data_IF_983618348060
#
_entry.id   IF_983618348060
#
_cell.length_a   1.000
_cell.length_b   1.000
_cell.length_c   1.000
_cell.angle_alpha   90.00
_cell.angle_beta   90.00
_cell.angle_gamma   90.00
#
_symmetry.space_group_name_H-M   'P 1'
#
loop_
_entity.id
_entity.type
_entity.pdbx_description
1 polymer ?
#
# COMPACT_ATOMS: atom_id res chain seq x y z
N UNK A 1 1.20 -25.62 -19.28
CA UNK A 1 1.49 -24.68 -18.68
C UNK A 1 0.65 -24.58 -17.20
N UNK A 2 2.05 -24.56 -15.86
CA UNK A 2 1.05 -24.53 -14.60
C UNK A 2 0.90 -23.37 -14.36
N UNK A 3 -0.32 -23.11 -13.54
CA UNK A 3 -1.24 -21.61 -13.82
C UNK A 3 -0.63 -21.43 -12.61
N UNK A 4 -0.30 -20.11 -12.77
CA UNK A 4 0.08 -19.02 -11.03
C UNK A 4 -1.13 -19.04 -10.33
N UNK A 5 -1.14 -19.17 -8.65
CA UNK A 5 -1.74 -18.92 -8.14
C UNK A 5 -2.05 -17.23 -7.76
N UNK A 6 -2.77 -16.73 -7.87
CA UNK A 6 -2.96 -15.19 -7.67
C UNK A 6 -4.08 -14.80 -6.26
N UNK A 7 -3.04 -14.51 -5.34
CA UNK A 7 -3.93 -13.55 -4.19
C UNK A 7 -4.56 -12.11 -4.30
N UNK A 8 -5.93 -12.46 -4.45
CA UNK A 8 -6.17 -11.09 -3.78
C UNK A 8 -7.07 -10.59 -2.35
N UNK A 9 -6.93 -9.35 -2.08
CA UNK A 9 -7.34 -8.91 -0.98
C UNK A 9 -8.95 -8.73 -1.13
N UNK A 10 -9.64 -9.41 0.25
CA UNK A 10 -11.12 -8.35 0.20
C UNK A 10 -11.08 -7.41 1.37
N UNK A 11 -12.62 -6.76 1.50
CA UNK A 11 -12.23 -5.82 2.16
C UNK A 11 -11.93 -4.38 1.60
N UNK A 12 -11.27 -3.64 3.11
CA UNK A 12 -10.92 -2.30 2.26
C UNK A 12 -10.05 -2.26 1.93
N UNK A 13 -9.20 -3.01 1.19
CA UNK A 13 -8.20 -3.11 0.23
C UNK A 13 -9.28 -3.55 -1.50
N UNK A 14 -9.88 -4.37 -1.05
CA UNK A 14 -10.92 -5.01 -2.27
C UNK A 14 -10.80 -4.14 -3.52
N UNK A 15 -11.70 -3.14 -3.14
CA UNK A 15 -12.63 -2.27 -4.13
C UNK A 15 -10.93 -1.50 -5.03
N UNK A 16 -10.20 -0.87 -4.06
CA UNK A 16 -8.68 -0.32 -5.02
C UNK A 16 -7.99 -1.41 -5.74
N UNK A 17 -7.86 -2.83 -5.05
CA UNK A 17 -7.62 -3.60 -6.00
C UNK A 17 -7.98 -3.99 -7.15
N UNK A 18 -9.13 -4.20 -7.13
CA UNK A 18 -9.93 -4.46 -8.48
C UNK A 18 -9.90 -3.27 -9.67
N UNK A 19 -9.75 -1.32 -8.96
CA UNK A 19 -9.54 -0.75 -10.14
C UNK A 19 -8.29 -1.05 -10.50
N UNK A 20 -6.91 -1.24 -9.65
CA UNK A 20 -5.93 -1.39 -10.39
C UNK A 20 -5.79 -2.73 -11.32
N UNK A 21 -6.43 -3.38 -10.70
CA UNK A 21 -6.23 -4.90 -12.01
C UNK A 21 -6.84 -4.35 -13.26
N UNK A 22 -8.10 -4.00 -13.19
CA UNK A 22 -8.63 -3.32 -14.47
C UNK A 22 -8.39 -2.06 -15.10
N UNK A 23 -7.35 -1.01 -14.44
CA UNK A 23 -6.46 -0.76 -15.07
C UNK A 23 -5.66 -0.62 -15.69
N UNK A 24 -4.54 -2.48 -15.34
CA UNK A 24 -3.50 -3.49 -15.69
C UNK A 24 -4.18 -4.32 -16.97
N UNK A 25 -6.05 -4.09 -17.08
CA UNK A 25 -6.23 -4.94 -18.21
C UNK A 25 -6.75 -6.24 -17.86
N UNK A 26 -6.67 -6.37 -17.14
CA UNK A 26 -7.36 -7.84 -16.47
C UNK A 26 -8.91 -7.32 -16.08
N UNK A 27 -9.58 -8.07 -16.07
CA UNK A 27 -11.61 -8.63 -15.91
C UNK A 27 -11.80 -9.27 -15.03
N UNK A 28 -12.36 -9.12 -13.64
CA UNK A 28 -12.32 -9.86 -12.80
C UNK A 28 -14.19 -10.24 -13.15
N UNK A 29 -14.75 -11.21 -12.87
CA UNK A 29 -15.55 -11.66 -12.87
C UNK A 29 -15.94 -12.31 -11.70
N UNK A 30 -16.95 -11.93 -11.17
CA UNK A 30 -17.78 -13.00 -9.86
C UNK A 30 -17.36 -12.67 -8.71
N UNK A 31 -16.08 -11.36 -8.88
CA UNK A 31 -15.55 -11.05 -7.56
C UNK A 31 -16.76 -10.77 -5.87
N UNK A 32 -17.96 -10.99 -6.04
CA UNK A 32 -18.71 -10.09 -4.73
C UNK A 32 -19.37 -11.55 -4.36
N UNK A 33 -19.58 -12.22 -5.53
CA UNK A 33 -20.17 -13.91 -4.72
C UNK A 33 -19.64 -15.22 -4.53
N UNK A 34 -17.95 -14.92 -4.99
CA UNK A 34 -17.39 -16.33 -5.11
C UNK A 34 -15.85 -15.73 -4.48
N UNK A 35 -15.16 -16.53 -3.89
CA UNK A 35 -13.66 -17.00 -3.23
C UNK A 35 -12.62 -16.83 -4.11
N UNK A 36 -13.67 -17.66 -5.30
CA UNK A 36 -12.79 -18.05 -6.33
C UNK A 36 -12.91 -17.27 -8.10
N UNK A 37 -13.13 -15.79 -7.95
CA UNK A 37 -13.51 -15.27 -9.62
C UNK A 37 -13.26 -15.63 -10.64
N UNK A 38 -13.66 -15.50 -11.72
CA UNK A 38 -12.48 -15.65 -12.86
C UNK A 38 -12.27 -14.72 -13.24
N UNK A 39 -10.88 -14.48 -14.32
CA UNK A 39 -10.43 -13.80 -14.68
C UNK A 39 -9.95 -13.65 -16.36
N UNK A 40 -9.42 -13.06 -17.17
CA UNK A 40 -9.31 -13.00 -18.41
C UNK A 40 -8.33 -13.35 -18.84
N UNK A 41 -7.35 -14.02 -17.87
CA UNK A 41 -6.17 -14.69 -18.35
C UNK A 41 -6.44 -16.32 -18.10
N UNK A 42 -5.74 -17.19 -19.03
CA UNK A 42 -6.59 -18.93 -18.73
C UNK A 42 -5.17 -19.17 -17.78
N UNK A 43 -4.01 -18.51 -18.17
CA UNK A 43 -2.92 -18.89 -17.12
C UNK A 43 -3.00 -18.33 -15.56
N UNK A 44 -3.66 -17.99 -15.15
CA UNK A 44 -3.67 -17.31 -13.80
C UNK A 44 -5.18 -17.37 -12.93
N UNK A 45 -4.99 -18.15 -11.77
CA UNK A 45 -5.82 -18.81 -11.08
C UNK A 45 -6.10 -17.59 -9.49
N UNK A 46 -7.27 -17.04 -9.87
CA UNK A 46 -7.75 -16.11 -9.00
C UNK A 46 -7.85 -16.69 -7.29
N UNK A 47 -7.64 -16.11 -6.36
CA UNK A 47 -8.00 -16.85 -4.59
C UNK A 47 -8.21 -15.05 -4.34
N UNK A 48 -9.58 -14.90 -3.68
CA UNK A 48 -10.04 -13.98 -3.08
C UNK A 48 -9.72 -14.36 -1.43
N UNK A 49 -9.05 -13.75 -0.64
CA UNK A 49 -8.56 -13.77 1.00
C UNK A 49 -9.05 -12.64 1.92
N UNK A 50 -8.49 -13.05 3.00
CA UNK A 50 -8.47 -11.54 3.66
C UNK A 50 -6.55 -11.09 3.71
N UNK A 51 -6.61 -10.08 4.23
CA UNK A 51 -5.17 -9.16 3.63
C UNK A 51 -4.35 -9.68 4.63
N UNK A 52 -4.74 -9.73 5.82
CA UNK A 52 -3.77 -11.02 7.06
C UNK A 52 -3.24 -11.84 6.76
N UNK A 53 -3.91 -12.78 5.79
CA UNK A 53 -3.60 -14.58 5.62
C UNK A 53 -2.19 -14.12 4.13
N UNK A 54 -2.87 -13.43 3.31
CA UNK A 54 -2.08 -13.35 1.99
C UNK A 54 -0.53 -13.46 2.09
N UNK A 55 -0.01 -12.81 3.16
CA UNK A 55 1.53 -12.74 2.85
C UNK A 55 2.24 -14.19 3.79
N UNK A 56 1.36 -15.05 4.49
CA UNK A 56 1.61 -16.31 4.91
C UNK A 56 1.59 -17.46 4.09
N UNK A 57 0.27 -17.34 3.16
CA UNK A 57 0.25 -18.26 2.15
C UNK A 57 1.32 -18.12 0.63
N UNK A 58 1.36 -17.10 0.64
CA UNK A 58 2.79 -16.52 -0.50
C UNK A 58 3.92 -16.95 0.00
N UNK A 59 4.20 -16.74 1.20
CA UNK A 59 5.24 -17.49 2.00
C UNK A 59 5.51 -18.69 1.58
N UNK A 60 4.57 -19.42 2.18
CA UNK A 60 4.53 -21.02 1.92
C UNK A 60 4.13 -21.59 1.01
N UNK A 61 4.14 -21.04 -0.43
CA UNK A 61 4.37 -21.27 -1.84
C UNK A 61 2.54 -22.01 -2.09
N UNK A 62 1.90 -21.58 -0.80
CA UNK A 62 0.42 -22.29 -1.41
C UNK A 62 0.04 -20.91 -2.29
N UNK A 63 0.06 -20.21 -2.11
CA UNK A 63 -0.32 -19.17 -3.48
C UNK A 63 1.35 -18.54 -3.86
N UNK A 64 1.47 -18.41 -5.70
CA UNK A 64 2.66 -17.68 -6.04
C UNK A 64 2.81 -16.37 -5.78
N UNK A 65 1.30 -15.50 -5.66
CA UNK A 65 1.76 -14.15 -6.05
C UNK A 65 0.66 -13.94 -4.81
N UNK A 66 0.69 -12.66 -4.25
CA UNK A 66 -0.56 -11.95 -3.75
C UNK A 66 0.16 -10.14 -3.63
N UNK A 67 -1.62 -10.17 -3.51
CA UNK A 67 -1.49 -8.71 -2.99
C UNK A 67 -2.12 -8.17 -1.69
N UNK A 68 -1.34 -7.72 -0.90
CA UNK A 68 -1.54 -7.37 0.79
C UNK A 68 -1.03 -6.04 1.07
N UNK A 69 -1.11 -5.65 2.45
CA UNK A 69 -0.71 -4.21 2.86
C UNK A 69 0.51 -4.79 3.55
N UNK A 70 1.68 -3.87 3.28
CA UNK A 70 3.35 -3.84 3.92
C UNK A 70 3.05 -4.07 5.60
N UNK A 71 1.97 -3.40 5.99
CA UNK A 71 1.97 -4.02 7.29
C UNK A 71 1.49 -5.04 7.85
N UNK A 72 1.30 -5.77 7.19
CA UNK A 72 0.78 -7.29 6.90
C UNK A 72 1.47 -8.09 7.05
N UNK A 73 2.86 -7.88 5.71
CA UNK A 73 3.95 -8.45 5.53
C UNK A 73 4.57 -8.49 6.64
N UNK A 74 4.77 -7.26 6.97
CA UNK A 74 5.72 -6.91 8.14
C UNK A 74 5.39 -7.74 9.95
N UNK A 75 3.73 -7.94 9.91
CA UNK A 75 3.18 -8.22 11.18
C UNK A 75 3.67 -10.02 11.10
N UNK A 76 3.60 -10.83 9.42
CA UNK A 76 3.45 -12.07 9.64
C UNK A 76 4.95 -12.62 9.69
N UNK A 77 5.97 -11.35 9.19
CA UNK A 77 7.35 -11.64 9.06
C UNK A 77 7.52 -12.73 8.19
N UNK A 78 6.85 -12.34 6.96
CA UNK A 78 6.43 -13.11 5.54
C UNK A 78 7.64 -13.20 5.01
N UNK A 79 7.86 -14.32 4.50
CA UNK A 79 9.35 -15.22 3.77
C UNK A 79 9.03 -14.98 1.92
N UNK A 80 8.67 -13.57 1.48
CA UNK A 80 8.47 -13.09 0.20
C UNK A 80 9.28 -12.33 -0.48
N UNK A 81 9.10 -12.54 -1.92
CA UNK A 81 9.68 -11.23 -2.61
C UNK A 81 8.61 -9.60 -2.70
N UNK A 82 9.12 -8.66 -2.51
CA UNK A 82 8.06 -7.62 -2.60
C UNK A 82 8.69 -7.15 -4.00
N UNK A 83 7.80 -7.46 -5.22
CA UNK A 83 7.43 -6.99 -6.25
C UNK A 83 7.68 -5.52 -6.75
N UNK A 84 6.39 -4.92 -6.36
CA UNK A 84 5.83 -3.82 -6.83
C UNK A 84 5.04 -2.83 -5.53
N UNK A 85 5.10 -1.31 -4.97
CA UNK A 85 4.04 -0.92 -4.14
C UNK A 85 3.19 -0.62 -4.94
N UNK A 86 1.96 -0.78 -4.87
CA UNK A 86 0.96 -0.34 -6.04
C UNK A 86 0.69 0.88 -4.93
N UNK A 87 0.72 1.67 -4.53
CA UNK A 87 0.77 2.98 -4.25
C UNK A 87 -0.94 3.77 -3.60
N UNK A 88 -1.70 2.58 -3.65
CA UNK A 88 -2.71 2.91 -2.52
C UNK A 88 -3.04 2.11 -1.71
N UNK A 89 -4.47 2.68 -1.01
CA UNK A 89 -4.37 2.07 0.26
C UNK A 89 -3.29 2.42 1.56
N UNK A 90 -3.13 4.51 1.04
CA UNK A 90 -1.91 4.63 2.27
C UNK A 90 -2.62 4.65 3.59
N UNK A 91 -2.44 3.98 4.46
CA UNK A 91 -3.00 4.20 6.32
C UNK A 91 -1.54 4.20 6.79
N UNK A 92 -2.02 4.31 8.15
CA UNK A 92 -1.10 4.29 9.29
C UNK A 92 -1.49 3.67 10.49
N UNK A 93 -0.59 2.82 11.10
CA UNK A 93 -0.44 2.17 12.13
C UNK A 93 -0.05 3.10 13.16
N UNK A 94 -1.03 2.70 14.22
CA UNK A 94 -1.16 3.90 15.17
C UNK A 94 -1.12 3.22 16.58
N UNK A 95 -1.03 3.66 17.41
CA UNK A 95 -1.06 4.22 18.92
C UNK A 95 -2.39 4.87 19.48
N UNK A 96 -3.52 4.48 20.00
CA UNK A 96 -4.92 5.11 20.28
C UNK A 96 -4.92 5.18 21.71
N UNK A 97 -5.34 6.25 22.30
CA UNK A 97 -5.94 5.84 23.81
C UNK A 97 -7.14 6.90 23.76
N UNK A 98 -7.79 6.17 25.17
CA UNK A 98 -8.98 7.36 25.56
C UNK A 98 -8.81 8.86 25.21
N UNK A 99 -9.50 9.73 24.23
CA UNK A 99 -9.36 10.99 24.33
C UNK A 99 -9.39 11.99 26.00
N UNK A 100 -10.10 11.43 26.59
CA UNK A 100 -10.28 12.21 27.95
C UNK A 100 -8.64 11.74 28.65
N UNK A 101 -7.75 11.24 28.13
CA UNK A 101 -6.39 11.15 28.94
C UNK A 101 -5.33 11.89 28.56
N UNK A 102 -5.76 13.45 29.23
CA UNK A 102 -5.02 14.49 28.68
C UNK A 102 -3.55 14.15 29.10
N UNK A 103 -2.59 13.35 29.94
CA UNK A 103 -1.59 13.76 29.73
C UNK A 103 -0.55 12.53 28.97
N UNK A 104 -1.66 11.67 29.06
CA UNK A 104 -0.82 10.60 27.49
C UNK A 104 -0.55 11.29 26.00
N UNK A 105 0.48 11.58 25.76
CA UNK A 105 0.58 11.92 24.40
C UNK A 105 1.68 11.35 23.19
N UNK A 106 2.45 10.02 24.09
CA UNK A 106 2.84 8.76 23.39
C UNK A 106 2.64 7.60 24.07
N UNK A 107 3.39 6.48 23.83
CA UNK A 107 3.68 5.30 24.47
C UNK A 107 4.57 5.42 25.78
N UNK A 108 5.44 6.48 25.61
CA UNK A 108 7.04 6.48 26.62
C UNK A 108 5.87 7.16 27.83
N UNK A 109 4.95 7.94 27.71
CA UNK A 109 3.53 8.21 28.80
C UNK A 109 3.03 7.59 29.19
N UNK A 110 2.24 6.98 28.19
CA UNK A 110 1.33 5.48 28.49
C UNK A 110 1.67 4.66 29.61
N UNK A 111 3.18 3.86 29.01
CA UNK A 111 3.96 3.12 29.71
C UNK A 111 4.38 3.81 31.65
N UNK A 112 4.93 5.04 31.42
CA UNK A 112 4.91 5.27 32.49
C UNK A 112 4.09 5.80 33.30
N UNK A 113 2.92 6.05 32.90
CA UNK A 113 1.61 6.65 33.62
C UNK A 113 1.28 4.98 34.30
N UNK A 114 1.25 3.81 34.13
CA UNK A 114 1.01 2.74 34.11
C UNK A 114 1.35 1.78 35.09
N UNK A 115 3.49 2.37 34.97
CA UNK A 115 4.03 2.22 36.44
C UNK A 115 4.03 2.96 37.56
N UNK A 116 3.69 4.09 37.25
CA UNK A 116 3.55 5.24 38.42
C UNK A 116 2.08 4.77 39.18
N UNK A 117 1.06 4.37 38.62
CA UNK A 117 0.05 3.80 38.80
C UNK A 117 0.10 2.27 39.33
N UNK A 118 0.55 1.64 39.41
CA UNK A 118 0.96 -0.04 39.74
C UNK A 118 -0.24 -0.64 38.89
N UNK A 119 -0.55 -0.31 38.16
CA UNK A 119 -1.47 -0.82 37.03
C UNK A 119 -0.69 -1.55 36.15
N UNK A 120 -1.56 -2.61 35.51
CA UNK A 120 -0.89 -3.49 34.09
C UNK A 120 -1.86 -2.61 33.02
N UNK A 121 -0.50 -2.36 31.63
CA UNK A 121 -0.91 -2.07 30.78
C UNK A 121 -1.46 -2.91 29.72
N UNK A 122 -2.89 -2.90 29.41
CA UNK A 122 -3.70 -3.93 28.89
C UNK A 122 -3.68 -2.96 26.77
N UNK A 123 -3.50 -3.68 26.41
CA UNK A 123 -2.96 -3.23 24.75
C UNK A 123 -3.88 -4.33 24.06
N UNK A 124 -4.85 -3.81 22.90
CA UNK A 124 -5.85 -4.79 22.17
C UNK A 124 -5.45 -4.20 20.69
N UNK A 125 -5.04 -5.21 20.15
CA UNK A 125 -4.48 -4.85 18.63
C UNK A 125 -4.70 -6.54 17.82
N UNK A 126 -4.96 -6.27 16.24
CA UNK A 126 -4.87 -7.56 15.23
C UNK A 126 -3.09 -7.62 14.99
N UNK A 127 -2.56 -6.41 14.94
CA UNK A 127 -0.90 -6.44 15.31
C UNK A 127 -0.05 -6.57 16.31
N UNK A 128 -0.44 -8.42 16.74
CA UNK A 128 0.24 -8.62 18.03
C UNK A 128 2.27 -8.97 17.50
N UNK A 129 2.55 -8.88 16.89
CA UNK A 129 4.20 -8.76 17.16
C UNK A 129 4.34 -7.33 16.69
N UNK A 130 4.09 -6.38 16.17
CA UNK A 130 4.35 -5.01 15.96
C UNK A 130 4.17 -4.30 17.19
N UNK A 131 3.32 -4.25 17.71
CA UNK A 131 3.13 -3.85 18.85
C UNK A 131 3.97 -4.37 19.91
N UNK A 132 4.29 -5.39 20.30
CA UNK A 132 5.15 -6.12 21.15
C UNK A 132 6.25 -5.69 21.06
N UNK A 133 6.96 -5.74 19.45
CA UNK A 133 8.54 -5.17 19.06
C UNK A 133 8.65 -3.91 19.13
N UNK A 134 7.28 -3.23 19.23
CA UNK A 134 7.44 -1.28 19.45
C UNK A 134 7.55 -1.12 20.71
N UNK A 135 6.67 -2.29 21.61
CA UNK A 135 6.63 -1.77 22.82
C UNK A 135 8.17 -2.06 23.55
N UNK A 136 8.97 -3.04 23.12
CA UNK A 136 10.01 -3.56 23.43
C UNK A 136 11.09 -2.55 23.26
N UNK A 137 11.00 -1.66 22.23
CA UNK A 137 12.01 -0.63 21.69
C UNK A 137 11.83 0.59 22.44
N UNK A 138 10.78 0.59 22.89
CA UNK A 138 10.61 1.91 24.23
C UNK A 138 11.28 2.15 24.83
N UNK A 139 12.26 3.02 25.44
CA UNK A 139 13.37 3.20 26.23
C UNK A 139 12.62 3.41 27.97
N UNK A 140 11.73 3.82 28.42
CA UNK A 140 11.06 3.65 29.06
C UNK A 140 10.37 2.07 29.70
N UNK A 141 10.05 1.60 28.86
CA UNK A 141 9.81 -0.10 28.68
C UNK A 141 11.61 -0.63 28.83
N UNK A 142 12.46 0.08 28.25
CA UNK A 142 13.50 -0.59 28.30
C UNK A 142 13.95 -0.45 29.84
N UNK A 143 14.05 0.41 29.96
CA UNK A 143 14.43 1.05 31.73
C UNK A 143 13.57 0.57 32.76
N UNK A 144 12.98 0.09 32.95
CA UNK A 144 11.58 -0.41 33.81
C UNK A 144 11.55 -1.89 33.66
N UNK A 145 11.92 -2.98 32.91
CA UNK A 145 11.54 -4.17 32.27
C UNK A 145 13.00 -4.33 31.47
N UNK A 146 13.71 -4.35 31.36
CA UNK A 146 14.82 -4.71 30.35
C UNK A 146 14.53 -5.64 29.38
N UNK A 147 14.47 -6.71 28.82
CA UNK A 147 14.45 -7.57 27.52
C UNK A 147 13.28 -8.40 27.68
N UNK A 148 12.45 -8.54 29.06
CA UNK A 148 11.21 -9.25 29.37
C UNK A 148 10.47 -8.88 28.25
N UNK A 149 9.73 -9.64 27.72
CA UNK A 149 8.85 -9.44 26.97
C UNK A 149 7.22 -9.19 27.21
N UNK A 150 6.24 -8.30 26.93
CA UNK A 150 4.87 -8.12 27.13
C UNK A 150 4.26 -9.46 27.35
N UNK A 151 3.62 -9.63 27.77
CA UNK A 151 2.72 -11.33 27.61
C UNK A 151 1.58 -10.87 26.39
N UNK A 152 1.51 -11.70 25.61
CA UNK A 152 0.91 -11.65 24.38
C UNK A 152 -0.16 -12.64 24.79
N UNK A 153 -1.41 -12.36 24.76
CA UNK A 153 -3.01 -13.21 25.18
C UNK A 153 -3.91 -13.38 23.45
N UNK A 154 -4.18 -14.77 23.31
CA UNK A 154 -4.91 -14.96 22.21
C UNK A 154 -5.83 -16.38 22.48
N UNK A 155 -6.79 -16.67 22.38
CA UNK A 155 -7.36 -18.06 22.28
C UNK A 155 -6.97 -18.95 22.51
N UNK A 156 -6.07 -18.88 21.67
CA UNK A 156 -5.18 -20.28 21.97
C UNK A 156 -4.29 -20.56 22.91
N UNK A 157 -3.22 -19.54 22.95
CA UNK A 157 -1.58 -19.65 23.91
C UNK A 157 -1.63 -18.41 24.23
N UNK A 158 -0.63 -18.12 25.56
CA UNK A 158 -0.47 -16.84 26.40
C UNK A 158 0.90 -17.25 26.73
N UNK A 159 1.61 -16.37 26.06
CA UNK A 159 3.13 -16.20 25.88
C UNK A 159 3.76 -14.86 26.42
N UNK A 160 4.90 -14.98 26.83
CA UNK A 160 5.35 -13.86 27.53
C UNK A 160 5.84 -13.80 29.11
N UNK A 161 6.80 -12.88 29.54
CA UNK A 161 7.24 -13.09 30.69
C UNK A 161 6.99 -12.08 31.57
N UNK A 162 6.57 -10.44 30.97
CA UNK A 162 6.40 -9.48 31.81
C UNK A 162 5.03 -9.09 31.88
N UNK A 163 4.21 -9.80 33.03
CA UNK A 163 2.94 -9.68 33.11
C UNK A 163 2.52 -8.13 33.63
N UNK A 164 3.37 -7.12 33.66
CA UNK A 164 3.02 -5.55 33.48
C UNK A 164 2.01 -5.37 32.62
N UNK A 165 2.39 -5.90 31.00
CA UNK A 165 2.28 -5.40 30.12
C UNK A 165 1.49 -6.82 29.38
N UNK A 166 0.15 -6.81 28.82
CA UNK A 166 -0.20 -7.58 28.43
C UNK A 166 -0.70 -7.13 26.78
N UNK A 167 -1.05 -7.59 25.66
CA UNK A 167 -1.36 -7.24 24.56
C UNK A 167 -2.31 -8.49 24.24
N UNK A 168 -3.49 -8.38 24.16
CA UNK A 168 -4.90 -9.27 23.53
C UNK A 168 -4.56 -8.95 22.16
N UNK A 169 -5.31 -10.14 21.53
CA UNK A 169 -5.61 -10.38 20.16
C UNK A 169 -7.04 -9.72 20.29
N UNK A 170 -7.12 -8.44 19.51
CA UNK A 170 -8.38 -8.09 18.49
C UNK A 170 -8.90 -9.15 17.25
N UNK A 171 -10.42 -9.40 17.22
CA UNK A 171 -10.88 -9.84 15.82
C UNK A 171 -11.50 -8.94 15.24
N UNK A 172 -11.27 -7.51 15.43
CA UNK A 172 -11.89 -6.55 14.54
C UNK A 172 -12.40 -5.66 15.85
N UNK A 173 -13.05 -4.56 15.35
CA UNK A 173 -13.71 -3.67 15.98
C UNK A 173 -13.16 -3.44 17.46
N UNK A 174 -11.52 -3.30 17.25
CA UNK A 174 -11.01 -2.90 18.21
C UNK A 174 -11.00 -1.34 18.95
N UNK A 175 -11.47 -0.22 18.55
CA UNK A 175 -11.51 0.90 18.79
C UNK A 175 -12.75 0.78 19.65
N UNK A 176 -13.78 -0.31 20.42
CA UNK A 176 -14.56 -0.36 21.24
C UNK A 176 -13.81 -0.76 22.75
N UNK A 177 -12.86 -1.56 22.61
CA UNK A 177 -12.07 -1.72 23.89
C UNK A 177 -11.94 -1.34 24.74
N UNK A 178 -11.14 -0.13 24.60
CA UNK A 178 -10.98 1.42 25.36
C UNK A 178 -12.09 2.30 25.96
N UNK A 179 -12.26 2.11 27.73
CA UNK A 179 -11.42 1.66 28.42
C UNK A 179 -11.63 0.70 29.27
N UNK A 180 -12.68 0.02 29.06
CA UNK A 180 -13.11 -1.30 29.46
C UNK A 180 -12.20 -2.33 29.71
N UNK A 181 -12.29 -2.78 28.58
CA UNK A 181 -11.33 -3.92 28.06
C UNK A 181 -10.07 -4.01 27.52
N UNK A 182 -9.43 -2.62 27.51
CA UNK A 182 -8.03 -2.05 26.96
C UNK A 182 -7.43 -0.82 27.39
N UNK A 183 -5.88 -0.34 27.36
CA UNK A 183 -5.74 0.97 27.98
C UNK A 183 -5.56 1.63 26.80
N UNK A 184 -5.14 1.56 25.74
CA UNK A 184 -4.49 1.52 24.41
C UNK A 184 -4.73 -0.17 23.21
N UNK A 185 -5.14 0.56 22.15
CA UNK A 185 -4.92 0.03 20.79
C UNK A 185 -3.76 0.29 19.90
N UNK A 186 -3.82 -0.88 19.46
CA UNK A 186 -2.64 -0.25 18.02
C UNK A 186 -3.65 -0.55 16.78
N UNK A 187 -4.10 -0.16 15.70
CA UNK A 187 -5.01 -0.01 14.65
C UNK A 187 -4.27 0.49 13.61
N UNK A 188 -4.86 0.52 12.12
CA UNK A 188 -4.31 0.86 11.69
C UNK A 188 -5.47 2.10 10.83
N UNK A 189 -5.36 3.37 10.57
CA UNK A 189 -6.51 4.38 10.36
C UNK A 189 -6.05 5.08 8.92
N UNK A 190 -7.06 5.69 8.28
CA UNK A 190 -6.69 6.49 7.37
C UNK A 190 -6.94 8.11 7.50
N UNK A 191 -8.35 8.02 8.13
CA UNK A 191 -8.72 9.31 8.32
C UNK A 191 -8.77 9.96 9.97
N UNK A 192 -8.84 8.58 10.37
CA UNK A 192 -8.83 8.70 11.88
C UNK A 192 -10.62 8.66 12.39
N UNK A 193 -11.37 9.06 11.95
CA UNK A 193 -12.79 9.17 11.82
C UNK A 193 -13.49 7.91 13.15
N UNK A 194 -13.14 6.73 12.40
CA UNK A 194 -13.51 5.84 13.45
C UNK A 194 -12.88 5.59 15.12
N UNK A 195 -11.80 6.11 15.07
CA UNK A 195 -11.02 6.48 16.49
C UNK A 195 -11.88 7.71 16.98
N UNK A 196 -12.07 8.70 16.41
CA UNK A 196 -12.76 9.70 17.17
C UNK A 196 -14.47 9.78 17.55
N UNK A 197 -14.88 8.87 16.76
CA UNK A 197 -16.31 8.48 16.42
C UNK A 197 -16.50 7.61 17.85
N UNK A 198 -15.35 6.50 18.68
CA UNK A 198 -15.13 6.00 19.76
C UNK A 198 -14.28 6.59 20.81
N UNK A 199 -14.53 7.77 20.82
CA UNK A 199 -14.01 8.31 21.98
C UNK A 199 -12.52 8.97 22.18
N UNK A 200 -11.76 8.40 21.17
CA UNK A 200 -10.22 7.85 20.75
C UNK A 200 -9.52 9.22 20.56
N UNK A 201 -8.16 9.04 21.05
CA UNK A 201 -6.84 9.89 20.52
C UNK A 201 -5.91 9.23 19.88
N UNK A 202 -5.12 9.74 18.78
CA UNK A 202 -4.02 8.69 18.41
C UNK A 202 -2.70 9.70 19.46
N UNK A 203 -1.79 8.58 20.14
CA UNK A 203 -0.30 9.37 20.46
C UNK A 203 0.54 9.18 19.99
N UNK A 204 0.79 7.86 19.00
CA UNK A 204 1.67 7.58 18.20
C UNK A 204 1.86 7.05 16.90
N UNK A 205 2.42 6.92 16.17
CA UNK A 205 2.47 6.08 14.89
C UNK A 205 3.72 5.13 15.03
N UNK A 206 3.18 4.13 14.70
CA UNK A 206 4.07 2.79 14.68
C UNK A 206 4.76 2.80 13.03
N UNK A 207 3.91 2.90 11.85
CA UNK A 207 4.31 3.34 10.50
C UNK A 207 3.28 3.52 9.20
N UNK A 208 3.89 4.18 8.48
CA UNK A 208 2.81 4.29 7.24
C UNK A 208 2.81 2.82 6.34
N UNK A 209 1.72 2.88 6.11
CA UNK A 209 1.51 1.08 4.85
C UNK A 209 0.57 1.05 3.79
N UNK A 210 1.28 0.52 2.52
CA UNK A 210 0.36 0.51 1.84
C UNK A 210 0.22 -0.41 0.78
N UNK A 211 -0.60 -1.31 -0.12
CA UNK A 211 -0.61 -2.32 -0.95
C UNK A 211 0.18 -2.43 -1.51
N UNK A 212 0.89 -3.84 -1.70
CA UNK A 212 2.01 -4.27 -1.67
C UNK A 212 1.78 -5.67 -2.95
N UNK A 213 2.05 -6.17 -4.51
CA UNK A 213 2.48 -6.98 -5.05
C UNK A 213 3.89 -7.90 -4.28
N UNK A 214 3.20 -9.05 -3.94
CA UNK A 214 4.44 -9.90 -3.31
C UNK A 214 4.25 -11.52 -3.83
N UNK A 215 5.40 -11.85 -3.99
CA UNK A 215 5.56 -12.82 -4.84
C UNK A 215 6.35 -14.14 -4.20
N UNK A 216 5.76 -15.27 -4.13
CA UNK A 216 6.85 -16.34 -3.49
C UNK A 216 8.03 -16.97 -4.33
N UNK A 217 9.30 -17.34 -3.33
CA UNK A 217 11.07 -17.18 -3.82
C UNK A 217 11.09 -18.29 -4.68
N UNK A 218 10.93 -19.56 -4.34
CA UNK A 218 10.60 -20.76 -5.23
C UNK A 218 9.74 -20.20 -6.53
N UNK A 219 8.75 -19.75 -6.57
CA UNK A 219 7.80 -19.60 -7.85
C UNK A 219 8.52 -18.84 -8.10
N UNK A 220 9.36 -18.00 -8.28
CA UNK A 220 10.26 -16.88 -9.11
C UNK A 220 11.60 -17.76 -9.37
N UNK A 221 11.68 -19.16 -9.20
CA UNK A 221 12.92 -19.88 -9.45
C UNK A 221 12.68 -21.10 -10.64
N UNK A 222 10.80 -21.02 -10.60
CA UNK A 222 10.32 -21.70 -11.63
C UNK A 222 10.35 -21.08 -12.46
N UNK A 223 10.91 -21.50 -14.23
CA UNK A 223 10.55 -20.37 -15.11
C UNK A 223 9.10 -20.29 -15.87
N UNK A 224 8.48 -20.94 -15.86
CA UNK A 224 7.23 -20.56 -16.56
C UNK A 224 6.50 -19.62 -15.52
N UNK A 225 6.53 -20.24 -14.19
CA UNK A 225 5.74 -19.46 -13.35
C UNK A 225 6.18 -17.80 -13.19
N UNK A 226 7.65 -17.75 -12.97
CA UNK A 226 8.38 -16.63 -13.07
C UNK A 226 8.03 -15.53 -14.42
N UNK A 227 8.07 -16.05 -15.53
CA UNK A 227 7.55 -15.45 -16.75
C UNK A 227 6.19 -14.94 -16.56
N UNK A 228 5.39 -15.55 -16.36
CA UNK A 228 3.61 -14.82 -15.85
C UNK A 228 3.37 -13.86 -14.81
N UNK A 229 4.70 -13.89 -13.64
CA UNK A 229 4.95 -13.28 -12.60
C UNK A 229 5.19 -12.16 -12.77
N UNK A 230 6.37 -11.72 -14.26
CA UNK A 230 6.80 -10.84 -14.39
C UNK A 230 5.60 -10.35 -15.92
N UNK A 231 4.98 -11.01 -16.42
CA UNK A 231 3.82 -10.18 -16.46
C UNK A 231 2.71 -9.75 -15.90
N UNK A 232 2.49 -10.53 -14.62
CA UNK A 232 1.53 -9.83 -13.84
C UNK A 232 2.23 -8.16 -13.52
N UNK A 233 3.51 -8.48 -13.01
CA UNK A 233 4.41 -7.00 -12.42
C UNK A 233 4.37 -6.11 -13.31
N UNK A 234 4.10 -6.42 -14.55
CA UNK A 234 4.65 -5.16 -15.74
C UNK A 234 3.36 -4.43 -15.77
N UNK A 235 2.18 -5.34 -16.47
CA UNK A 235 1.07 -4.38 -16.32
C UNK A 235 1.07 -4.22 -14.97
N UNK A 236 1.30 -4.08 -14.00
CA UNK A 236 0.26 -3.67 -13.00
C UNK A 236 1.35 -2.40 -12.51
N UNK A 237 3.04 -2.41 -12.68
CA UNK A 237 3.70 -1.18 -13.01
C UNK A 237 2.97 -0.15 -13.81
N UNK A 238 2.71 -0.75 -14.79
CA UNK A 238 2.20 0.27 -15.78
C UNK A 238 1.21 0.80 -15.84
N UNK A 239 0.06 -0.14 -14.84
CA UNK A 239 -0.90 0.51 -14.07
C UNK A 239 -0.98 2.21 -13.11
N UNK A 240 0.05 1.60 -12.11
CA UNK A 240 0.71 2.56 -10.89
C UNK A 240 1.13 3.84 -11.97
N UNK A 241 2.25 3.62 -12.88
CA UNK A 241 3.02 4.38 -13.04
C UNK A 241 1.89 5.22 -14.36
N UNK A 242 1.33 4.97 -15.04
CA UNK A 242 0.33 5.38 -15.96
C UNK A 242 -0.88 6.71 -15.02
N UNK A 243 -1.08 5.71 -14.00
CA UNK A 243 -1.83 6.91 -12.84
C UNK A 243 -1.05 8.37 -12.32
N UNK A 244 0.17 8.17 -12.48
CA UNK A 244 1.32 9.12 -11.96
C UNK A 244 0.74 10.39 -13.31
N UNK A 245 0.61 10.09 -14.47
CA UNK A 245 0.76 10.79 -15.69
C UNK A 245 0.33 11.45 -16.35
N UNK A 246 0.52 12.47 -17.10
CA UNK A 246 -1.27 12.61 -17.93
C UNK A 246 -0.29 13.17 -19.43
N UNK A 247 -1.11 12.72 -20.13
CA UNK A 247 -1.16 13.13 -21.90
C UNK A 247 -1.55 14.41 -22.44
N UNK A 248 -0.89 15.07 -23.00
CA UNK A 248 -0.90 16.10 -23.19
C UNK A 248 -1.37 16.09 -24.92
N UNK A 249 -2.83 16.61 -25.17
CA UNK A 249 -2.61 17.15 -27.08
C UNK A 249 -2.32 18.38 -26.67
N UNK A 250 -1.41 19.29 -27.49
CA UNK A 250 -2.02 20.99 -28.14
C UNK A 250 -1.61 21.23 -29.45
N UNK A 251 -2.19 22.15 -29.87
CA UNK A 251 -1.96 23.17 -30.91
C UNK A 251 -1.01 23.93 -31.01
N UNK A 252 0.53 24.10 -31.60
CA UNK A 252 1.02 25.53 -31.25
C UNK A 252 1.54 25.70 -32.75
N UNK A 253 1.58 27.23 -32.52
CA UNK A 253 1.84 28.01 -34.15
C UNK A 253 3.69 27.57 -34.31
N UNK A 254 3.81 27.12 -35.17
CA UNK A 254 5.91 26.62 -35.69
C UNK A 254 7.09 28.27 -35.01
N UNK A 255 6.40 29.34 -34.85
CA UNK A 255 6.94 30.13 -34.16
C UNK A 255 7.07 30.00 -32.65
N UNK A 256 6.25 29.46 -31.85
CA UNK A 256 6.07 29.29 -30.61
C UNK A 256 6.86 27.40 -30.11
N UNK A 257 7.31 27.10 -30.96
CA UNK A 257 7.51 25.40 -31.08
C UNK A 257 8.35 25.40 -30.24
N UNK A 258 9.90 26.44 -30.52
CA UNK A 258 11.00 26.06 -29.95
C UNK A 258 11.17 26.84 -28.08
N UNK A 259 10.12 27.87 -28.58
CA UNK A 259 10.01 28.41 -26.85
C UNK A 259 9.01 27.11 -26.10
N UNK A 260 8.42 26.43 -26.35
CA UNK A 260 7.37 25.51 -26.03
C UNK A 260 8.48 24.38 -25.36
N UNK A 261 9.14 23.76 -26.10
CA UNK A 261 10.00 22.91 -26.12
C UNK A 261 11.13 22.97 -25.02
N UNK A 262 11.49 24.07 -24.94
CA UNK A 262 12.72 24.28 -23.64
C UNK A 262 12.07 24.44 -22.88
N UNK A 263 10.45 24.83 -22.36
CA UNK A 263 10.04 24.39 -21.40
C UNK A 263 9.17 23.66 -20.93
N UNK A 264 8.69 22.37 -21.32
CA UNK A 264 8.07 21.47 -21.45
C UNK A 264 8.86 20.25 -20.63
N UNK A 265 8.27 19.64 -19.54
CA UNK A 265 9.18 18.76 -18.77
C UNK A 265 8.46 17.71 -19.60
N UNK A 266 8.94 17.17 -20.52
CA UNK A 266 8.44 15.80 -21.27
C UNK A 266 9.04 14.94 -20.72
N UNK A 267 9.22 13.53 -20.89
CA UNK A 267 9.58 12.04 -20.37
C UNK A 267 10.78 12.13 -21.62
N UNK A 268 9.48 12.05 -22.61
CA UNK A 268 10.88 12.05 -23.71
C UNK A 268 10.90 13.22 -24.98
N UNK A 269 11.14 13.25 -25.77
CA UNK A 269 11.40 14.09 -26.71
C UNK A 269 9.67 14.07 -27.13
N UNK A 270 9.09 15.46 -27.17
CA UNK A 270 7.81 15.38 -27.91
C UNK A 270 7.23 14.93 -28.73
N UNK A 271 6.17 14.24 -29.39
CA UNK A 271 5.85 14.18 -31.21
C UNK A 271 5.61 15.32 -31.46
N UNK A 272 5.97 15.89 -32.62
CA UNK A 272 5.47 16.95 -33.52
C UNK A 272 5.06 16.59 -34.53
N UNK A 273 3.58 16.53 -34.91
CA UNK A 273 3.05 16.44 -36.46
C UNK A 273 2.46 17.80 -36.73
N UNK A 274 2.25 17.96 -38.11
CA UNK A 274 2.01 19.46 -38.91
C UNK A 274 0.72 19.09 -39.07
N UNK A 275 0.25 19.80 -38.72
CA UNK A 275 -1.63 20.24 -38.93
C UNK A 275 -1.88 20.63 -40.71
N UNK A 276 -3.07 20.48 -40.69
CA UNK A 276 -3.71 20.86 -42.30
C UNK A 276 -2.97 22.52 -42.67
N UNK A 277 -2.73 23.05 -41.46
CA UNK A 277 -2.66 24.74 -41.55
C UNK A 277 -1.00 24.55 -41.12
N UNK A 278 -0.33 24.96 -42.15
CA UNK A 278 1.20 24.86 -42.32
C UNK A 278 1.69 25.38 -41.48
N UNK A 279 1.42 26.58 -40.97
CA UNK A 279 1.90 27.84 -39.88
C UNK A 279 1.39 26.59 -38.06
N UNK A 280 1.06 25.72 -38.34
CA UNK A 280 0.67 25.37 -36.93
C UNK A 280 1.00 23.67 -37.10
N UNK A 281 1.42 23.19 -35.69
CA UNK A 281 1.95 22.11 -35.40
C UNK A 281 1.00 21.08 -34.16
N UNK A 282 0.70 19.91 -34.22
CA UNK A 282 0.44 19.06 -33.14
C UNK A 282 1.66 18.62 -32.04
N UNK A 283 1.72 19.15 -30.97
CA UNK A 283 2.32 18.39 -29.85
C UNK A 283 1.61 17.43 -28.72
N UNK A 284 1.89 16.12 -29.14
CA UNK A 284 1.56 15.13 -28.41
C UNK A 284 2.68 14.82 -27.39
N UNK A 285 2.61 14.64 -26.06
CA UNK A 285 3.52 14.08 -24.98
C UNK A 285 3.28 13.46 -23.80
N UNK A 286 3.91 12.72 -22.83
CA UNK A 286 3.31 12.44 -21.63
C UNK A 286 3.95 13.57 -20.38
N UNK A 287 3.65 13.75 -19.69
CA UNK A 287 4.38 14.37 -18.17
C UNK A 287 3.65 13.79 -16.91
N UNK A 288 4.31 13.92 -16.02
CA UNK A 288 4.05 13.91 -14.26
C UNK A 288 3.13 15.04 -14.21
N UNK A 289 1.83 14.42 -13.99
CA UNK A 289 0.30 14.50 -13.47
C UNK A 289 0.65 16.44 -12.36
N UNK A 290 1.84 16.04 -11.28
CA UNK A 290 2.41 16.95 -10.37
C UNK A 290 2.70 17.79 -10.76
N UNK A 291 3.17 18.66 -12.17
CA UNK A 291 3.98 18.99 -12.68
C UNK A 291 2.76 20.30 -13.81
N UNK A 292 1.54 19.79 -13.62
CA UNK A 292 0.89 20.38 -14.79
C UNK A 292 0.29 21.45 -14.40
N UNK A 293 -0.13 21.96 -13.13
CA UNK A 293 -0.18 23.08 -12.95
C UNK A 293 0.93 24.08 -12.95
N UNK A 294 2.26 23.87 -12.99
CA UNK A 294 3.41 25.05 -12.94
C UNK A 294 3.76 25.26 -14.56
N UNK A 295 2.86 24.29 -15.68
CA UNK A 295 3.15 24.38 -17.09
C UNK A 295 1.80 25.37 -17.50
N UNK A 296 0.66 24.65 -16.84
CA UNK A 296 -0.37 25.37 -17.25
C UNK A 296 -0.16 26.99 -18.21
N UNK A 297 0.25 27.70 -16.98
CA UNK A 297 0.54 29.25 -17.54
C UNK A 297 1.43 29.05 -18.87
N UNK A 298 2.09 28.81 -19.33
CA UNK A 298 3.47 28.56 -20.60
C UNK A 298 2.66 27.83 -21.28
N UNK A 299 1.65 27.03 -21.14
CA UNK A 299 0.88 25.73 -22.29
C UNK A 299 -0.27 27.26 -23.03
N UNK A 300 -0.79 27.77 -21.52
CA UNK A 300 -1.96 28.98 -21.75
C UNK A 300 -1.30 30.08 -23.00
N UNK A 301 0.23 30.01 -23.15
CA UNK A 301 0.62 31.38 -24.07
C UNK A 301 0.83 31.14 -24.71
N UNK A 302 1.48 29.99 -25.54
CA UNK A 302 2.17 29.05 -26.14
C UNK A 302 1.44 28.42 -27.13
N UNK A 303 0.59 27.84 -26.99
CA UNK A 303 -0.41 26.66 -27.36
C UNK A 303 -2.02 26.83 -27.37
N UNK A 304 -2.48 26.00 -28.45
CA UNK A 304 -4.25 26.51 -28.25
C UNK A 304 -4.68 24.59 -28.25
N UNK A 305 -6.12 24.38 -27.90
CA UNK A 305 -6.90 23.54 -28.13
C UNK A 305 -6.12 22.63 -27.37
N UNK A 306 -5.89 22.85 -25.95
CA UNK A 306 -5.11 21.72 -24.94
C UNK A 306 -6.69 20.83 -24.44
N UNK A 307 -5.73 19.33 -24.71
CA UNK A 307 -6.36 18.30 -24.13
C UNK A 307 -5.73 17.45 -23.72
N UNK A 308 -6.11 16.87 -22.70
CA UNK A 308 -5.81 15.86 -21.34
C UNK A 308 -6.04 14.51 -21.43
N UNK A 309 -5.25 13.57 -21.15
CA UNK A 309 -6.07 12.16 -21.03
C UNK A 309 -5.06 11.52 -19.45
N UNK A 310 -6.09 11.09 -18.40
CA UNK A 310 -4.87 10.06 -18.16
C UNK A 310 -4.92 8.76 -18.66
N UNK A 311 -3.34 8.64 -18.87
CA UNK A 311 -3.55 6.80 -19.62
C UNK A 311 -3.48 5.68 -18.72
N UNK A 312 -4.19 4.84 -19.31
CA UNK A 312 -4.65 4.05 -18.38
C UNK A 312 -3.52 3.30 -17.95
N UNK A 313 -1.98 3.04 -19.04
CA UNK A 313 -1.01 2.39 -18.23
C UNK A 313 -0.34 2.79 -19.16
N UNK A 314 1.22 3.14 -18.25
CA UNK A 314 2.21 3.52 -19.45
C UNK A 314 3.74 2.44 -18.73
N UNK A 315 3.67 1.52 -20.25
CA UNK A 315 5.06 0.17 -20.01
C UNK A 315 6.26 0.32 -20.05
N UNK A 316 6.93 0.34 -19.20
CA UNK A 316 8.56 0.67 -19.26
C UNK A 316 9.42 -0.26 -19.87
N UNK A 317 9.08 -0.96 -20.87
CA UNK A 317 9.09 -2.11 -21.80
C UNK A 317 10.52 -2.25 -21.88
N UNK A 318 10.97 -0.89 -21.68
CA UNK A 318 12.72 -1.26 -21.75
C UNK A 318 13.57 -1.08 -20.31
N UNK A 319 12.83 -1.16 -19.61
CA UNK A 319 13.52 -1.24 -17.93
C UNK A 319 13.00 -2.73 -17.06
N UNK A 320 12.48 -3.41 -17.61
CA UNK A 320 11.72 -4.94 -17.01
C UNK A 320 12.73 -6.04 -17.90
N UNK A 321 13.71 -5.87 -17.63
CA UNK A 321 14.41 -6.98 -17.99
C UNK A 321 15.27 -7.16 -16.46
N UNK A 322 15.34 -8.42 -15.82
CA UNK A 322 16.07 -8.79 -14.61
C UNK A 322 17.82 -8.95 -15.62
N UNK A 323 18.09 -7.94 -16.11
CA UNK A 323 19.61 -7.99 -15.91
C UNK A 323 20.21 -7.27 -14.60
N UNK A 324 20.28 -7.80 -13.98
CA UNK A 324 20.48 -7.42 -12.60
C UNK A 324 21.26 -8.27 -11.64
N UNK A 325 21.98 -9.42 -11.91
CA UNK A 325 22.32 -10.59 -11.25
C UNK A 325 23.90 -10.52 -11.91
N UNK A 326 25.03 -9.53 -11.37
CA UNK A 326 25.64 -9.63 -11.13
C UNK A 326 26.33 -9.80 -9.53
#
# INVERSE_FOLDING_TARGET
MTKVKFAIPKGHLGDQTQRILERAGYHVTGHDRTYRPGINDPDIELKVLRPQEIPTFVSEGVQDVGISGRDWVAENNADVETLLDLEYARVRLVFAVPKNWNTVNDLSGLIRQSIENNKTLRVSTEYLNAAKEYIMKNPVYVDAYGEKTPVVVTPWWRIGDNENVVIYLSFGATEAKPPEDADAILEVIETGTSLRQNGLKVIEEVMQTSALLIANKDALRNPEKQEKILDILTLLRGAVDGAKKLHIFANVEKCNLDKLLEKLPALKRPTVSELSDPEWCAINTVIDKNRFIQILPILRKLAQGLVLYEPRQVLPLDEITLENGE
#
